data_IF_392599258804
#
_entry.id   IF_392599258804
#
_cell.length_a   1.000
_cell.length_b   1.000
_cell.length_c   1.000
_cell.angle_alpha   90.00
_cell.angle_beta   90.00
_cell.angle_gamma   90.00
#
_symmetry.space_group_name_H-M   'P 1'
#
loop_
_entity.id
_entity.type
_entity.pdbx_description
1 polymer ?
#
# COMPACT_ATOMS: atom_id res chain seq x y z
N UNK A 1 44.64 26.88 11.31
CA UNK A 1 43.84 26.11 10.38
C UNK A 1 44.15 24.96 10.51
N UNK A 2 43.03 24.12 11.30
CA UNK A 2 41.88 24.93 12.60
C UNK A 2 41.15 23.51 13.44
N UNK A 3 40.87 24.06 14.49
CA UNK A 3 39.96 22.75 15.01
C UNK A 3 38.87 21.84 14.32
N UNK A 4 38.78 22.68 14.13
CA UNK A 4 37.47 22.63 13.26
C UNK A 4 37.19 21.50 11.99
N UNK A 5 38.31 21.39 11.87
CA UNK A 5 38.32 20.63 10.20
C UNK A 5 38.85 19.15 11.06
N UNK A 6 39.36 18.99 12.10
CA UNK A 6 39.78 17.61 12.58
C UNK A 6 38.29 17.51 13.41
N UNK A 7 37.56 18.34 14.16
CA UNK A 7 36.07 17.56 14.48
C UNK A 7 35.62 17.15 13.62
N UNK A 8 35.52 17.82 12.51
CA UNK A 8 34.88 17.50 11.12
C UNK A 8 35.00 15.93 10.61
N UNK A 9 36.37 15.61 11.08
CA UNK A 9 36.67 14.44 10.08
C UNK A 9 36.08 13.39 11.58
N UNK A 10 36.05 13.52 12.61
CA UNK A 10 35.76 12.84 13.81
C UNK A 10 34.18 12.48 13.69
N UNK A 11 33.44 13.70 13.43
CA UNK A 11 32.21 13.71 12.96
C UNK A 11 31.38 12.71 12.15
N UNK A 12 32.27 12.88 10.88
CA UNK A 12 32.33 12.11 9.58
C UNK A 12 32.25 10.61 9.62
N UNK A 13 33.54 10.63 9.74
CA UNK A 13 34.21 8.92 10.86
C UNK A 13 32.90 8.15 11.17
N UNK A 14 32.36 8.86 12.67
CA UNK A 14 31.47 8.25 13.47
C UNK A 14 29.69 7.75 12.70
N UNK A 15 29.96 9.21 11.60
CA UNK A 15 28.56 9.08 10.99
C UNK A 15 28.76 7.74 9.99
N UNK A 16 29.71 7.28 9.62
CA UNK A 16 30.24 6.45 8.86
C UNK A 16 29.76 5.15 9.03
N UNK A 17 30.96 5.35 10.38
CA UNK A 17 30.79 3.87 10.83
C UNK A 17 29.06 3.42 11.32
N UNK A 18 28.14 4.28 11.91
CA UNK A 18 27.00 3.89 11.81
C UNK A 18 26.24 3.59 11.17
N UNK A 19 26.32 4.30 9.80
CA UNK A 19 25.82 4.01 8.34
C UNK A 19 26.04 2.26 8.33
N UNK A 20 27.39 1.81 7.97
CA UNK A 20 28.35 0.71 8.26
C UNK A 20 27.66 -0.30 8.64
N UNK A 21 27.45 0.03 10.10
CA UNK A 21 27.02 -1.28 11.05
C UNK A 21 25.21 -1.51 10.54
N UNK A 22 24.45 -0.33 9.82
CA UNK A 22 23.07 -0.64 9.36
C UNK A 22 22.97 -1.50 7.53
N UNK A 23 24.37 -1.05 7.08
CA UNK A 23 24.74 -1.10 5.59
C UNK A 23 24.98 -3.14 5.64
N UNK A 24 25.45 -3.60 7.19
CA UNK A 24 25.78 -4.86 6.88
C UNK A 24 25.13 -6.05 7.36
N UNK A 25 23.61 -5.29 7.98
CA UNK A 25 22.07 -6.07 7.61
C UNK A 25 21.74 -6.38 5.90
N UNK A 26 22.52 -5.42 4.68
CA UNK A 26 21.26 -5.65 3.61
C UNK A 26 22.43 -6.89 2.78
N UNK A 27 22.06 -7.96 2.40
CA UNK A 27 21.78 -8.71 1.59
C UNK A 27 23.12 -8.29 0.43
N UNK A 28 24.30 -8.97 -0.10
CA UNK A 28 24.83 -8.91 -1.14
C UNK A 28 24.04 -8.44 -2.26
N UNK A 29 24.16 -7.54 -3.38
CA UNK A 29 23.73 -7.30 -4.35
C UNK A 29 23.38 -8.75 -5.20
N UNK A 30 24.85 -9.81 -4.87
CA UNK A 30 24.41 -10.69 -5.49
C UNK A 30 23.63 -11.77 -5.26
N UNK A 31 22.96 -11.83 -3.88
CA UNK A 31 21.82 -12.60 -3.16
C UNK A 31 20.79 -11.65 -3.59
N UNK A 32 20.83 -10.42 -3.98
CA UNK A 32 19.07 -10.01 -4.21
C UNK A 32 19.04 -10.37 -5.71
N UNK A 33 20.03 -10.38 -6.37
CA UNK A 33 19.19 -10.89 -7.60
C UNK A 33 18.80 -12.18 -8.47
N UNK A 34 19.15 -12.86 -6.91
CA UNK A 34 18.68 -14.61 -7.13
C UNK A 34 17.72 -14.55 -6.99
N UNK A 35 16.70 -13.69 -6.64
CA UNK A 35 15.59 -13.42 -6.38
C UNK A 35 14.32 -12.83 -7.44
N UNK A 36 13.18 -13.71 -8.21
CA UNK A 36 12.54 -13.28 -8.86
C UNK A 36 12.18 -12.07 -9.03
N UNK A 37 11.32 -11.59 -7.57
CA UNK A 37 10.78 -10.49 -7.30
C UNK A 37 12.01 -9.06 -7.41
N UNK A 38 12.77 -9.32 -6.75
CA UNK A 38 13.95 -8.51 -6.64
C UNK A 38 14.44 -8.36 -7.89
N UNK A 39 14.59 -8.97 -9.14
CA UNK A 39 14.64 -8.89 -10.22
C UNK A 39 13.78 -8.04 -11.17
N UNK A 40 12.72 -7.86 -11.09
CA UNK A 40 11.58 -7.39 -11.55
C UNK A 40 11.35 -5.87 -10.94
N UNK A 41 11.62 -6.05 -9.38
CA UNK A 41 11.39 -4.53 -8.80
C UNK A 41 12.54 -3.70 -8.90
N UNK A 42 13.87 -4.70 -9.24
CA UNK A 42 15.12 -4.04 -9.49
C UNK A 42 15.33 -2.99 -10.43
N UNK A 43 14.20 -3.09 -11.61
CA UNK A 43 14.27 -2.20 -12.90
C UNK A 43 13.30 -1.03 -12.43
N UNK A 44 12.49 -0.92 -11.60
CA UNK A 44 11.57 -0.10 -10.75
C UNK A 44 12.43 0.79 -9.70
N UNK A 45 13.03 0.48 -9.09
CA UNK A 45 14.45 1.07 -8.50
C UNK A 45 15.57 2.19 -9.21
N UNK A 46 15.52 1.52 -10.51
CA UNK A 46 16.37 2.85 -11.50
C UNK A 46 15.69 3.76 -12.19
N UNK A 47 14.43 3.37 -12.03
CA UNK A 47 13.59 4.84 -12.65
C UNK A 47 13.45 5.84 -11.53
N UNK A 48 14.36 7.29 -11.86
CA UNK A 48 14.46 8.03 -11.07
C UNK A 48 12.84 8.74 -10.43
N UNK A 49 11.80 9.07 -11.39
CA UNK A 49 10.88 9.49 -11.31
C UNK A 49 9.74 8.87 -10.01
N UNK A 50 9.88 7.50 -9.82
CA UNK A 50 9.12 7.01 -8.97
C UNK A 50 9.92 7.06 -7.54
N UNK A 51 10.78 7.46 -7.15
CA UNK A 51 11.21 8.25 -5.98
C UNK A 51 11.91 9.18 -5.60
N UNK A 52 11.40 10.32 -6.33
CA UNK A 52 11.05 11.72 -6.59
C UNK A 52 9.88 12.55 -6.10
N UNK A 53 10.61 13.05 -5.04
CA UNK A 53 9.85 14.21 -4.19
C UNK A 53 9.36 15.43 -4.82
N UNK A 54 9.92 15.48 -5.82
CA UNK A 54 9.63 16.61 -7.11
C UNK A 54 7.71 16.97 -7.10
N UNK A 55 7.58 17.93 -7.02
CA UNK A 55 6.18 18.77 -7.32
C UNK A 55 5.11 17.59 -8.23
N UNK A 56 6.00 17.69 -9.63
CA UNK A 56 5.31 16.87 -10.45
C UNK A 56 5.06 15.99 -10.26
N UNK A 57 6.24 14.26 -9.71
CA UNK A 57 5.22 13.15 -9.69
C UNK A 57 4.55 12.93 -8.81
N UNK A 58 5.14 13.64 -7.81
CA UNK A 58 3.68 13.90 -6.20
C UNK A 58 2.69 14.41 -7.04
N UNK A 59 2.45 15.05 -7.84
CA UNK A 59 1.03 15.56 -7.97
C UNK A 59 0.46 14.49 -8.90
N UNK A 60 0.88 13.79 -9.53
CA UNK A 60 0.40 13.05 -10.29
C UNK A 60 0.12 11.58 -9.78
N UNK A 61 0.73 11.72 -8.43
CA UNK A 61 0.41 10.27 -7.72
C UNK A 61 -0.44 10.79 -6.83
N UNK A 62 -0.90 11.76 -6.58
CA UNK A 62 -2.36 11.99 -5.75
C UNK A 62 -3.32 12.21 -6.84
N UNK A 63 -3.33 12.34 -7.93
CA UNK A 63 -4.74 12.66 -8.63
C UNK A 63 -4.78 11.23 -9.32
N UNK A 64 -3.71 10.36 -9.90
CA UNK A 64 -3.66 8.81 -9.99
C UNK A 64 -4.47 7.81 -8.94
N UNK A 65 -3.86 8.17 -7.40
CA UNK A 65 -4.30 7.53 -6.46
C UNK A 65 -5.61 7.97 -6.25
N UNK A 66 -6.03 8.91 -6.13
CA UNK A 66 -7.58 9.09 -5.73
C UNK A 66 -8.59 8.37 -6.95
N UNK A 67 -8.19 8.89 -8.20
CA UNK A 67 -8.89 7.65 -9.50
C UNK A 67 -9.07 6.18 -9.12
N UNK A 68 -7.67 5.58 -8.73
CA UNK A 68 -7.79 4.53 -8.09
C UNK A 68 -8.96 4.08 -7.01
N UNK A 69 -8.55 4.81 -5.93
CA UNK A 69 -9.45 4.50 -4.82
C UNK A 69 -10.37 4.52 -5.04
N UNK A 70 -11.20 5.10 -5.79
CA UNK A 70 -13.11 5.41 -6.07
C UNK A 70 -13.22 4.08 -7.15
N UNK A 71 -12.19 3.25 -7.41
CA UNK A 71 -12.58 1.70 -8.40
C UNK A 71 -12.34 0.58 -7.11
N UNK A 72 -13.71 0.37 -6.94
CA UNK A 72 -13.80 -1.20 -6.32
C UNK A 72 -12.83 -2.38 -6.28
N UNK A 73 -11.67 -2.38 -6.90
CA UNK A 73 -10.73 -3.40 -7.15
C UNK A 73 -9.53 -3.60 -5.84
N UNK A 74 -10.89 -4.05 -4.83
CA UNK A 74 -10.06 -4.44 -3.32
C UNK A 74 -9.22 -5.87 -3.42
N UNK A 75 -8.11 -5.49 -3.40
CA UNK A 75 -7.28 -6.93 -2.92
C UNK A 75 -5.58 -6.73 -4.03
N UNK A 76 -6.45 -5.94 -5.59
CA UNK A 76 -5.09 -5.44 -6.52
C UNK A 76 -4.87 -4.23 -6.43
N UNK A 77 -5.23 -3.67 -5.60
CA UNK A 77 -4.70 -2.14 -5.81
C UNK A 77 -3.27 -2.00 -5.38
N UNK A 78 -2.67 -2.67 -4.60
CA UNK A 78 -1.23 -2.62 -4.77
C UNK A 78 -0.25 -2.76 -6.16
N UNK A 79 -0.92 -4.10 -6.70
CA UNK A 79 -0.46 -3.95 -7.89
C UNK A 79 -0.93 -2.80 -9.10
N UNK A 80 -1.84 -2.68 -8.72
CA UNK A 80 -2.78 -1.62 -9.49
C UNK A 80 -2.22 0.04 -9.67
N UNK A 81 -1.83 0.28 -7.99
CA UNK A 81 -0.66 1.46 -7.91
C UNK A 81 0.51 1.51 -8.65
N UNK A 82 1.11 -0.01 -8.20
CA UNK A 82 2.73 0.19 -9.14
C UNK A 82 2.52 0.41 -10.64
N UNK A 83 1.40 -0.10 -11.15
CA UNK A 83 0.98 -0.15 -12.86
C UNK A 83 0.64 1.19 -12.95
N UNK A 84 -0.04 2.04 -12.35
CA UNK A 84 -0.32 3.57 -12.23
C UNK A 84 0.66 4.38 -11.88
N UNK A 85 1.84 4.14 -11.62
CA UNK A 85 3.33 4.80 -10.71
C UNK A 85 3.83 4.20 -12.42
N UNK A 86 4.04 3.70 -13.09
CA UNK A 86 4.93 3.41 -14.23
C UNK A 86 4.21 4.22 -15.24
N UNK A 87 3.30 4.31 -15.44
CA UNK A 87 2.13 4.71 -16.80
C UNK A 87 2.38 5.84 -16.67
N UNK A 88 1.64 6.97 -15.19
CA UNK A 88 1.59 8.15 -14.78
C UNK A 88 3.15 8.82 -14.87
N UNK A 89 4.52 7.99 -14.51
CA UNK A 89 5.69 8.64 -13.99
C UNK A 89 5.34 9.19 -12.50
N UNK A 90 4.37 8.45 -11.77
CA UNK A 90 4.39 9.24 -10.64
C UNK A 90 4.87 9.28 -9.40
N UNK A 91 5.06 9.14 -8.25
CA UNK A 91 5.22 8.72 -7.06
C UNK A 91 5.27 7.60 -6.47
N UNK A 92 5.86 6.51 -6.57
CA UNK A 92 5.42 5.06 -5.94
C UNK A 92 5.37 4.95 -4.68
N UNK A 93 6.40 5.53 -4.08
CA UNK A 93 6.13 5.55 -2.81
C UNK A 93 4.68 6.29 -1.83
N UNK A 94 4.42 7.22 -2.76
CA UNK A 94 3.50 8.38 -2.36
C UNK A 94 1.83 7.09 -2.30
N UNK A 95 1.84 6.37 -3.82
CA UNK A 95 1.21 6.32 -4.55
C UNK A 95 0.70 5.21 -3.63
N UNK A 96 1.58 4.12 -3.07
CA UNK A 96 1.59 3.16 -2.19
C UNK A 96 0.95 3.79 -1.02
N UNK A 97 1.28 4.80 -0.29
CA UNK A 97 0.67 5.05 1.48
C UNK A 97 -0.31 5.20 0.80
N UNK A 98 -0.54 5.70 0.19
CA UNK A 98 -2.11 6.57 -0.09
C UNK A 98 -3.28 5.20 -0.45
N UNK A 99 -2.93 4.30 -1.04
CA UNK A 99 -3.80 3.66 -1.10
C UNK A 99 -3.67 2.28 -0.09
N UNK A 100 -2.41 2.65 1.23
CA UNK A 100 -2.45 1.66 2.65
C UNK A 100 -2.83 2.68 3.19
N UNK A 101 -3.22 4.01 3.16
CA UNK A 101 -3.88 5.26 3.92
C UNK A 101 -5.09 4.89 3.40
N UNK A 102 -5.63 4.52 2.35
CA UNK A 102 -6.92 4.20 2.46
C UNK A 102 -7.66 2.68 2.35
N UNK A 103 -6.96 2.26 2.33
CA UNK A 103 -7.94 0.70 2.68
C UNK A 103 -8.56 0.27 3.88
N UNK A 104 -7.52 1.21 4.81
CA UNK A 104 -8.37 0.36 6.46
C UNK A 104 -9.19 1.76 6.18
N UNK A 105 -9.01 3.31 6.44
CA UNK A 105 -10.05 4.21 6.17
C UNK A 105 -10.89 3.97 5.93
N UNK A 106 -10.84 3.73 4.43
CA UNK A 106 -11.99 3.48 3.35
C UNK A 106 -12.86 1.72 3.36
N UNK A 107 -12.10 0.70 4.52
CA UNK A 107 -13.00 -0.26 5.02
C UNK A 107 -14.10 0.38 5.78
N UNK A 108 -13.80 0.75 6.70
CA UNK A 108 -13.97 1.02 7.92
C UNK A 108 -15.42 1.82 7.50
N UNK A 109 -14.81 2.89 6.34
CA UNK A 109 -16.05 3.59 5.90
C UNK A 109 -17.30 3.36 4.96
N UNK A 110 -16.62 2.40 4.25
CA UNK A 110 -16.93 1.98 2.79
C UNK A 110 -18.02 1.02 2.80
N UNK A 111 -17.81 -0.14 3.76
CA UNK A 111 -18.73 -1.40 3.92
C UNK A 111 -19.81 -0.82 4.61
N UNK A 112 -20.00 0.39 5.83
CA UNK A 112 -21.44 0.89 6.08
C UNK A 112 -22.31 1.51 4.90
N UNK A 113 -21.43 2.02 3.94
CA UNK A 113 -22.23 3.01 3.00
C UNK A 113 -22.79 2.36 2.34
N UNK A 114 -21.65 1.28 1.57
CA UNK A 114 -21.86 0.35 0.21
C UNK A 114 -22.86 -0.37 0.90
N UNK A 115 -23.13 -0.80 2.38
CA UNK A 115 -24.18 -1.47 3.07
C UNK A 115 -25.56 -0.99 2.56
N UNK A 116 -25.79 0.73 2.87
CA UNK A 116 -26.63 1.79 2.83
C UNK A 116 -27.37 2.09 1.08
N UNK A 117 -26.33 2.06 0.94
CA UNK A 117 -26.75 2.57 -0.84
C UNK A 117 -27.07 1.07 -1.22
N UNK A 118 -26.64 0.02 -1.06
CA UNK A 118 -26.78 -1.42 -1.44
C UNK A 118 -28.35 -1.38 -1.43
N UNK A 119 -28.62 -1.54 0.58
CA UNK A 119 -30.31 -1.33 0.42
C UNK A 119 -31.26 -0.62 -0.11
N UNK A 120 -30.73 0.80 -0.03
CA UNK A 120 -31.33 2.29 -0.51
C UNK A 120 -31.94 1.31 -2.23
N UNK A 121 -30.77 1.01 -3.27
CA UNK A 121 -30.91 1.01 -4.31
C UNK A 121 -31.89 -0.29 -4.36
N UNK A 122 -31.89 -1.39 -3.98
CA UNK A 122 -32.79 -2.65 -3.88
C UNK A 122 -33.93 -2.11 -3.17
N UNK A 123 -33.98 -1.47 -2.76
CA UNK A 123 -35.59 -0.78 -1.79
C UNK A 123 -36.67 -0.13 -3.47
N UNK A 124 -35.57 0.33 -4.26
CA UNK A 124 -36.00 0.78 -5.40
C UNK A 124 -36.75 -0.31 -6.74
N UNK A 125 -35.43 -1.73 -6.63
CA UNK A 125 -35.92 -2.55 -7.21
C UNK A 125 -36.31 -3.96 -7.03
N UNK A 126 -37.14 -4.60 -7.31
CA UNK A 126 -38.24 -6.07 -7.15
C UNK A 126 -37.10 -6.80 -7.55
N UNK A 127 -36.16 -7.02 -7.23
CA UNK A 127 -35.52 -8.12 -7.16
C UNK A 127 -35.11 -8.85 -5.87
N UNK A 128 -35.33 -10.59 -5.94
CA UNK A 128 -35.99 -11.08 -4.42
C UNK A 128 -34.24 -11.64 -4.42
N UNK A 129 -34.27 -10.95 -3.25
CA UNK A 129 -32.51 -11.04 -2.74
C UNK A 129 -32.96 -12.53 -1.75
N UNK A 130 -32.56 -13.26 -2.16
CA UNK A 130 -32.76 -14.59 -1.11
C UNK A 130 -31.39 -14.93 -0.79
N UNK A 131 -30.50 -13.74 -0.90
CA UNK A 131 -28.94 -14.07 -0.52
C UNK A 131 -28.27 -13.47 0.26
N UNK A 132 -29.29 -12.25 1.73
CA UNK A 132 -28.61 -11.46 2.62
C UNK A 132 -28.89 -11.47 3.45
N UNK A 133 -29.90 -12.71 3.98
CA UNK A 133 -29.87 -12.88 5.69
C UNK A 133 -28.72 -13.28 5.63
N UNK A 134 -28.19 -12.63 6.72
CA UNK A 134 -27.09 -13.38 7.83
C UNK A 134 -25.67 -13.51 7.48
N UNK A 135 -25.10 -12.29 7.75
CA UNK A 135 -23.53 -12.55 9.03
C UNK A 135 -24.03 -11.22 9.70
N UNK A 136 -24.38 -11.47 10.66
CA UNK A 136 -24.54 -10.05 11.89
C UNK A 136 -22.86 -10.63 12.33
N UNK A 137 -22.04 -8.85 12.65
CA UNK A 137 -21.10 -8.96 12.90
C UNK A 137 -20.88 -9.63 14.15
N UNK A 138 -21.59 -10.24 14.97
CA UNK A 138 -21.56 -10.83 15.95
C UNK A 138 -20.62 -12.85 15.97
N UNK A 139 -21.49 -12.90 14.56
CA UNK A 139 -20.90 -14.27 14.18
C UNK A 139 -19.71 -14.56 13.38
N UNK A 140 -19.46 -12.86 12.68
CA UNK A 140 -18.27 -12.91 11.78
C UNK A 140 -17.54 -12.37 12.84
N UNK A 141 -17.40 -12.21 14.17
CA UNK A 141 -16.62 -12.06 15.05
C UNK A 141 -16.30 -13.14 16.06
N UNK A 142 -17.28 -14.33 15.94
CA UNK A 142 -17.25 -15.21 16.58
C UNK A 142 -16.25 -16.15 16.11
N UNK A 143 -16.65 -16.42 14.72
CA UNK A 143 -15.91 -17.33 13.64
C UNK A 143 -14.46 -16.94 13.64
N UNK A 144 -13.99 -15.47 13.71
CA UNK A 144 -12.53 -15.35 13.67
C UNK A 144 -11.69 -15.68 15.26
N UNK A 145 -12.24 -15.74 15.69
CA UNK A 145 -11.92 -16.26 17.65
C UNK A 145 -12.38 -17.43 17.80
N UNK A 146 -12.94 -18.56 16.75
CA UNK A 146 -13.15 -19.67 17.14
C UNK A 146 -12.62 -20.47 15.85
N UNK A 147 -12.12 -19.86 15.04
CA UNK A 147 -11.56 -20.78 13.64
C UNK A 147 -12.62 -21.42 13.17
N UNK A 148 -13.48 -21.61 13.31
CA UNK A 148 -14.96 -22.57 12.64
C UNK A 148 -15.33 -21.42 11.80
N UNK A 149 -15.08 -21.71 10.49
CA UNK A 149 -15.57 -21.14 9.01
C UNK A 149 -17.50 -21.86 8.89
N UNK A 150 -17.36 -22.80 9.24
CA UNK A 150 -18.33 -23.71 8.36
C UNK A 150 -19.71 -23.59 8.60
N UNK A 151 -19.68 -22.64 9.33
CA UNK A 151 -21.22 -22.20 9.93
C UNK A 151 -22.09 -20.82 9.30
N UNK A 152 -21.35 -20.49 8.09
CA UNK A 152 -21.85 -19.39 7.96
C UNK A 152 -22.18 -19.55 6.00
N UNK A 153 -22.44 -20.75 6.02
CA UNK A 153 -22.88 -21.20 4.56
C UNK A 153 -24.42 -22.24 4.65
N UNK A 154 -24.48 -22.85 5.57
CA UNK A 154 -25.78 -23.24 5.90
C UNK A 154 -27.34 -22.80 6.00
#
# INVERSE_FOLDING_TARGET
MEPFKQEWEILKNKRWQRIKKFLRYCPSRATLQKHFIFRKFGSLFLIPQLWSFAYKPMRNAYYAGWILTWCPVMGIQIPCAILLALVCRANLLVLIALQLLSNPLTIGFMYPMEFYVGKWLCSWLPFPIAFIEQANLHDLLFAIKSGSWGTLIS
#
